data_IF_045720671213
#
_entry.id   IF_045720671213
#
_cell.length_a   1.000
_cell.length_b   1.000
_cell.length_c   1.000
_cell.angle_alpha   90.00
_cell.angle_beta   90.00
_cell.angle_gamma   90.00
#
_symmetry.space_group_name_H-M   'P 1'
#
loop_
_entity.id
_entity.type
_entity.pdbx_description
1 polymer ?
#
# COMPACT_ATOMS: atom_id res chain seq x y z
N UNK A 1 30.41 -14.51 -6.92
CA UNK A 1 28.96 -13.90 -6.94
C UNK A 1 29.17 -13.24 -5.54
N UNK A 2 28.53 -11.63 -6.10
CA UNK A 2 28.41 -11.34 -4.69
C UNK A 2 26.92 -11.45 -4.19
N UNK A 3 27.30 -11.65 -2.43
CA UNK A 3 26.08 -12.60 -1.98
C UNK A 3 24.52 -11.51 -2.24
N UNK A 4 23.94 -11.37 -3.24
CA UNK A 4 22.84 -11.08 -3.25
C UNK A 4 21.57 -11.42 -2.24
N UNK A 5 21.84 -11.69 -1.18
CA UNK A 5 20.94 -11.45 -0.40
C UNK A 5 20.83 -10.66 0.51
N UNK A 6 19.20 -10.27 0.67
CA UNK A 6 19.56 -8.84 1.88
C UNK A 6 19.60 -9.12 3.11
N UNK A 7 20.46 -8.45 4.60
CA UNK A 7 20.23 -8.79 5.68
C UNK A 7 19.03 -8.35 6.25
N UNK A 8 18.65 -9.03 7.40
CA UNK A 8 17.74 -9.03 7.76
C UNK A 8 16.91 -7.53 8.46
N UNK A 9 18.58 -6.62 8.86
CA UNK A 9 18.20 -5.23 8.93
C UNK A 9 17.98 -4.59 7.71
N UNK A 10 17.94 -5.09 6.51
CA UNK A 10 17.83 -3.92 5.43
C UNK A 10 16.27 -4.67 4.81
N UNK A 11 16.15 -5.62 5.63
CA UNK A 11 14.58 -6.15 5.35
C UNK A 11 13.38 -5.42 6.64
N UNK A 12 13.96 -5.42 7.46
CA UNK A 12 13.43 -4.72 8.82
C UNK A 12 13.41 -3.21 8.54
N UNK A 13 14.68 -2.38 8.08
CA UNK A 13 14.27 -1.06 7.47
C UNK A 13 13.43 -0.51 6.16
N UNK A 14 13.62 -1.33 5.35
CA UNK A 14 12.54 -1.19 4.24
C UNK A 14 11.18 -1.48 5.17
N UNK A 15 10.85 -2.54 6.05
CA UNK A 15 9.65 -2.86 6.41
C UNK A 15 9.45 -1.39 6.89
N UNK A 16 10.08 -0.57 8.04
CA UNK A 16 9.81 0.78 8.84
C UNK A 16 9.16 1.44 8.05
N UNK A 17 10.16 2.13 6.74
CA UNK A 17 9.51 2.74 5.98
C UNK A 17 8.36 3.00 5.42
N UNK A 18 7.21 1.80 5.11
CA UNK A 18 5.77 1.50 4.99
C UNK A 18 5.19 1.86 6.64
N UNK A 19 6.16 1.15 6.99
CA UNK A 19 5.02 1.00 8.78
C UNK A 19 5.04 2.95 9.44
N UNK A 20 6.20 3.35 9.25
CA UNK A 20 5.99 4.80 9.33
C UNK A 20 5.00 5.61 8.44
N UNK A 21 5.10 5.32 7.27
CA UNK A 21 3.79 6.02 6.18
C UNK A 21 2.43 5.23 6.80
N UNK A 22 2.00 4.17 7.17
CA UNK A 22 0.90 3.66 7.61
C UNK A 22 0.23 4.00 9.20
N UNK A 23 1.63 4.68 10.46
CA UNK A 23 1.25 5.51 11.08
C UNK A 23 0.09 6.57 11.12
N UNK A 24 0.53 7.17 10.24
CA UNK A 24 0.23 8.48 9.30
C UNK A 24 -1.05 8.55 9.05
N UNK A 25 -1.23 7.61 8.08
CA UNK A 25 -1.74 7.42 6.87
C UNK A 25 -3.25 6.83 7.70
N UNK A 26 -3.00 5.51 8.62
CA UNK A 26 -3.80 5.31 9.19
C UNK A 26 -4.77 5.81 10.58
N UNK A 27 -3.93 6.67 10.87
CA UNK A 27 -4.47 7.83 11.75
C UNK A 27 -5.86 8.82 11.18
N UNK A 28 -4.95 9.36 10.21
CA UNK A 28 -5.83 9.80 8.91
C UNK A 28 -7.28 9.03 8.76
N UNK A 29 -7.14 8.14 8.22
CA UNK A 29 -7.98 7.01 7.87
C UNK A 29 -8.90 7.02 8.58
N UNK A 30 -8.99 6.59 9.85
CA UNK A 30 -9.50 6.60 11.32
C UNK A 30 -10.08 7.45 11.45
N UNK A 31 -9.50 8.68 11.70
CA UNK A 31 -10.13 10.13 12.31
C UNK A 31 -10.40 11.20 11.54
N UNK A 32 -9.75 11.00 10.46
CA UNK A 32 -10.31 12.42 9.84
C UNK A 32 -11.44 13.05 10.06
N UNK A 33 -13.02 12.08 9.53
CA UNK A 33 -14.10 12.44 9.53
C UNK A 33 -14.29 13.22 11.03
N UNK A 34 -13.97 12.69 12.03
CA UNK A 34 -14.68 12.97 13.27
C UNK A 34 -13.73 14.14 13.66
N UNK A 35 -12.65 14.03 12.88
CA UNK A 35 -11.23 15.64 13.46
C UNK A 35 -12.36 16.77 12.96
N UNK A 36 -12.94 16.35 11.52
CA UNK A 36 -12.62 17.84 11.07
C UNK A 36 -14.28 18.35 10.87
N UNK A 37 -15.33 17.46 11.60
CA UNK A 37 -16.75 17.28 11.59
C UNK A 37 -17.24 18.11 13.55
N UNK A 38 -16.06 16.80 13.98
CA UNK A 38 -16.70 16.77 15.91
C UNK A 38 -15.30 17.77 16.26
N UNK A 39 -14.49 17.83 15.77
CA UNK A 39 -13.52 18.91 16.80
C UNK A 39 -13.58 19.97 16.05
N UNK A 40 -13.17 20.12 15.06
CA UNK A 40 -12.46 20.89 13.85
C UNK A 40 -14.02 22.17 13.48
N UNK A 41 -14.82 21.26 13.39
CA UNK A 41 -16.32 22.00 12.99
C UNK A 41 -16.64 22.18 11.74
N UNK A 42 -16.33 21.46 10.92
CA UNK A 42 -16.47 21.89 9.50
C UNK A 42 -17.60 21.07 9.49
N UNK A 43 -18.31 21.68 8.04
CA UNK A 43 -19.73 20.78 8.09
C UNK A 43 -19.43 19.21 7.36
N UNK A 44 -19.92 18.68 7.32
CA UNK A 44 -19.79 17.24 7.05
C UNK A 44 -19.83 17.22 5.45
N UNK A 45 -21.00 17.86 4.52
CA UNK A 45 -20.76 18.01 3.15
C UNK A 45 -19.46 18.90 2.64
N UNK A 46 -18.89 19.84 3.27
CA UNK A 46 -17.10 20.29 2.91
C UNK A 46 -16.53 19.23 3.21
N UNK A 47 -15.88 18.54 4.12
CA UNK A 47 -15.23 17.15 4.60
C UNK A 47 -15.59 16.59 3.60
N UNK A 48 -16.65 15.87 3.07
CA UNK A 48 -16.67 15.06 1.38
C UNK A 48 -15.62 15.57 0.16
N UNK A 49 -16.05 17.43 0.21
CA UNK A 49 -15.73 17.75 -1.12
C UNK A 49 -14.31 17.96 -0.70
N UNK A 50 -13.59 17.79 0.64
CA UNK A 50 -12.15 17.96 0.82
C UNK A 50 -11.27 16.84 0.02
N UNK A 51 -12.15 15.58 1.25
CA UNK A 51 -11.78 14.28 0.52
C UNK A 51 -11.61 13.95 -1.23
N UNK A 52 -12.50 14.59 -1.40
CA UNK A 52 -12.75 13.97 -2.91
C UNK A 52 -11.81 14.46 -3.67
N UNK A 53 -11.38 16.42 -3.44
CA UNK A 53 -10.41 17.09 -4.06
C UNK A 53 -9.12 16.67 -3.89
N UNK A 54 -8.86 15.92 -2.93
CA UNK A 54 -7.45 15.45 -2.63
C UNK A 54 -7.33 14.11 -3.63
N UNK A 55 -8.20 12.77 -4.20
CA UNK A 55 -8.12 12.18 -4.67
C UNK A 55 -7.85 12.28 -6.26
N UNK A 56 -8.62 13.81 -6.47
CA UNK A 56 -8.26 14.42 -7.58
C UNK A 56 -6.95 14.92 -8.20
N UNK A 57 -6.76 15.14 -7.19
CA UNK A 57 -4.80 16.03 -7.07
C UNK A 57 -4.01 14.81 -7.06
N UNK A 58 -4.45 13.61 -6.17
CA UNK A 58 -3.28 12.36 -6.41
C UNK A 58 -3.47 12.01 -8.08
N UNK A 59 -4.43 12.24 -8.59
CA UNK A 59 -4.24 11.44 -10.09
C UNK A 59 -3.39 11.83 -10.69
N UNK A 60 -3.19 13.26 -10.36
CA UNK A 60 -1.77 13.91 -11.48
C UNK A 60 -0.66 14.05 -10.70
N UNK A 61 -0.86 14.12 -9.36
CA UNK A 61 0.98 14.40 -9.04
C UNK A 61 1.38 13.37 -8.99
N UNK A 62 0.86 11.61 -8.87
CA UNK A 62 1.49 10.81 -8.75
C UNK A 62 2.20 10.04 -9.55
N UNK A 63 1.71 10.52 -11.31
CA UNK A 63 2.81 10.34 -12.40
C UNK A 63 3.59 11.14 -12.17
N UNK A 64 3.22 12.28 -11.78
CA UNK A 64 4.84 13.83 -11.95
C UNK A 64 5.47 12.71 -11.12
N UNK A 65 4.88 12.33 -9.70
CA UNK A 65 6.46 12.46 -8.56
C UNK A 65 6.69 10.55 -9.17
N UNK A 66 6.56 9.99 -10.03
CA UNK A 66 7.05 8.56 -10.60
C UNK A 66 7.90 9.27 -11.38
N UNK A 67 7.57 10.04 -12.40
CA UNK A 67 8.69 10.42 -13.02
C UNK A 67 10.19 11.29 -12.70
N UNK A 68 9.68 12.01 -11.71
CA UNK A 68 10.55 12.64 -10.48
C UNK A 68 11.48 12.15 -9.99
N UNK A 69 11.04 10.86 -9.43
CA UNK A 69 11.59 9.99 -8.70
C UNK A 69 12.55 9.22 -9.99
N UNK A 70 12.25 8.98 -11.21
CA UNK A 70 12.94 7.81 -11.84
C UNK A 70 13.87 9.19 -12.35
N UNK A 71 14.07 10.50 -12.71
CA UNK A 71 14.90 11.04 -12.59
C UNK A 71 15.43 11.81 -12.11
N UNK A 72 16.00 11.32 -10.47
CA UNK A 72 16.43 11.92 -9.47
C UNK A 72 17.85 11.64 -9.74
N UNK A 73 18.63 12.29 -9.39
CA UNK A 73 20.07 11.96 -9.49
C UNK A 73 20.83 12.51 -8.47
N UNK A 74 21.10 11.47 -7.24
CA UNK A 74 22.30 12.09 -6.02
C UNK A 74 23.32 10.90 -5.71
N UNK A 75 24.11 11.51 -4.83
CA UNK A 75 24.86 10.68 -4.11
C UNK A 75 24.24 9.41 -3.35
N UNK A 76 23.09 9.59 -3.20
CA UNK A 76 22.51 8.56 -2.05
C UNK A 76 21.67 7.88 -2.99
N UNK A 77 21.71 7.76 -4.41
CA UNK A 77 20.99 6.90 -5.34
C UNK A 77 19.59 7.94 -5.83
N UNK A 78 18.62 7.13 -6.61
CA UNK A 78 17.45 7.77 -6.88
C UNK A 78 16.16 7.83 -5.92
N UNK A 79 15.76 7.60 -5.35
CA UNK A 79 14.48 6.83 -4.63
C UNK A 79 14.90 7.05 -2.97
N UNK A 80 15.67 6.52 -2.39
CA UNK A 80 16.78 6.53 -0.86
C UNK A 80 16.17 8.77 -0.52
N UNK A 81 17.30 9.27 -1.84
CA UNK A 81 17.09 10.43 -1.09
C UNK A 81 15.68 11.11 -0.77
N UNK A 82 14.51 10.77 -0.96
CA UNK A 82 13.36 11.10 -1.43
C UNK A 82 12.81 10.63 0.26
N UNK A 83 13.12 9.78 1.02
CA UNK A 83 13.01 9.15 2.34
C UNK A 83 13.48 10.69 3.13
N UNK A 84 14.83 10.76 2.68
CA UNK A 84 15.50 11.72 3.66
C UNK A 84 14.62 13.36 3.51
N UNK A 85 14.34 13.85 2.39
CA UNK A 85 13.51 15.33 2.11
C UNK A 85 12.43 15.63 2.73
N UNK A 86 11.99 13.97 2.16
CA UNK A 86 9.75 14.55 2.58
C UNK A 86 9.81 13.90 4.01
N UNK A 87 10.63 13.40 5.14
CA UNK A 87 10.38 12.65 5.95
C UNK A 87 9.97 13.75 6.63
N UNK A 88 10.61 14.70 7.19
CA UNK A 88 10.36 16.02 7.76
C UNK A 88 9.59 16.98 7.26
N UNK A 89 8.97 17.25 6.06
CA UNK A 89 7.78 17.91 5.43
C UNK A 89 6.54 17.01 5.91
N UNK A 90 6.47 15.55 5.31
CA UNK A 90 5.02 14.62 5.57
C UNK A 90 4.96 14.58 7.34
N UNK A 91 5.61 14.49 8.19
CA UNK A 91 5.68 14.98 10.18
C UNK A 91 5.11 16.04 9.90
N UNK A 92 5.97 17.12 9.65
CA UNK A 92 5.04 18.81 9.66
C UNK A 92 3.42 18.65 9.07
N UNK A 93 3.58 18.32 8.16
CA UNK A 93 1.95 18.52 7.44
C UNK A 93 1.26 18.09 7.90
N UNK A 94 1.36 16.46 8.41
CA UNK A 94 0.37 15.94 9.25
C UNK A 94 0.12 16.55 10.67
N UNK A 95 1.34 16.97 11.72
CA UNK A 95 0.98 17.52 12.57
C UNK A 95 -0.18 18.93 12.19
N UNK A 96 0.24 19.93 11.57
CA UNK A 96 -0.83 20.74 11.12
C UNK A 96 -1.99 20.78 10.94
N UNK A 97 -2.48 18.95 9.72
CA UNK A 97 -3.94 19.40 9.48
C UNK A 97 -4.76 18.51 10.35
N UNK A 98 -4.10 18.13 11.70
CA UNK A 98 -4.28 17.97 13.23
C UNK A 98 -4.50 18.85 13.93
N UNK A 99 -4.06 20.06 13.62
CA UNK A 99 -4.12 21.62 14.45
C UNK A 99 -4.59 22.51 14.23
N UNK A 100 -5.76 22.83 15.53
CA UNK A 100 -7.10 24.16 14.91
C UNK A 100 -7.18 25.18 15.35
N UNK A 101 -6.95 26.15 14.21
CA UNK A 101 -6.38 27.68 14.62
C UNK A 101 -7.85 28.42 14.83
N UNK A 102 -7.67 29.25 16.14
CA UNK A 102 -9.08 30.01 16.24
C UNK A 102 -9.12 31.09 15.72
N UNK A 103 -9.68 30.88 14.29
CA UNK A 103 -9.55 31.64 13.40
C UNK A 103 -11.15 31.38 12.69
N UNK A 104 -11.75 32.45 12.21
CA UNK A 104 -12.69 32.59 11.62
C UNK A 104 -13.41 31.34 10.53
N UNK A 105 -14.41 31.13 10.56
CA UNK A 105 -15.23 30.07 9.88
C UNK A 105 -14.19 29.73 8.43
N UNK A 106 -14.41 30.41 7.36
CA UNK A 106 -13.89 30.91 5.57
C UNK A 106 -12.13 30.77 6.22
N UNK A 107 -11.71 31.02 7.07
CA UNK A 107 -10.06 30.65 7.33
C UNK A 107 -9.88 29.32 7.56
N UNK A 108 -10.92 28.91 8.50
CA UNK A 108 -10.66 27.58 9.19
C UNK A 108 -10.78 26.56 7.95
N UNK A 109 -11.57 27.13 6.66
CA UNK A 109 -12.18 26.12 5.58
C UNK A 109 -10.85 26.28 4.76
N UNK A 110 -10.09 27.30 4.35
CA UNK A 110 -8.92 27.53 3.30
C UNK A 110 -8.05 26.49 4.32
N UNK A 111 -7.22 26.81 5.75
CA UNK A 111 -6.39 25.93 6.28
C UNK A 111 -6.26 24.44 6.13
N UNK A 112 -7.60 24.04 6.12
CA UNK A 112 -8.09 22.42 6.17
C UNK A 112 -7.47 22.27 4.83
N UNK A 113 -8.35 22.95 3.87
CA UNK A 113 -8.10 22.64 2.50
C UNK A 113 -6.00 22.60 2.23
N UNK A 114 -5.30 23.43 2.76
CA UNK A 114 -4.26 24.09 2.18
C UNK A 114 -3.17 22.66 3.05
N UNK A 115 -3.50 22.37 4.02
CA UNK A 115 -2.91 21.43 4.86
C UNK A 115 -3.12 20.08 4.57
N UNK A 116 -3.90 19.71 4.07
CA UNK A 116 -4.31 18.20 3.70
C UNK A 116 -4.02 18.01 2.60
N UNK A 117 -3.96 19.18 1.17
CA UNK A 117 -3.71 19.19 0.43
C UNK A 117 -1.81 19.00 0.21
N UNK A 118 -1.18 20.19 1.03
CA UNK A 118 0.10 19.69 0.84
C UNK A 118 0.69 18.09 1.88
N UNK A 119 -0.41 17.67 2.50
CA UNK A 119 -0.09 16.60 3.42
C UNK A 119 0.23 15.53 2.18
N UNK A 120 -1.01 15.17 1.36
CA UNK A 120 -1.43 14.65 0.22
C UNK A 120 -0.15 14.39 -0.74
N UNK A 121 0.19 15.92 -1.12
CA UNK A 121 1.85 15.76 -1.69
C UNK A 121 2.68 15.40 -1.52
N UNK A 122 2.81 15.87 -0.03
CA UNK A 122 4.34 15.07 0.72
C UNK A 122 3.81 13.48 0.85
N UNK A 123 2.97 12.96 1.09
CA UNK A 123 2.66 11.54 1.08
C UNK A 123 3.13 10.73 -0.40
N UNK A 124 2.47 11.10 -1.40
CA UNK A 124 3.24 11.08 -2.88
C UNK A 124 4.50 11.02 -2.61
N UNK A 125 4.66 12.21 -2.61
CA UNK A 125 6.26 12.26 -2.54
C UNK A 125 7.16 11.27 -1.68
N UNK A 126 6.69 11.12 -0.87
CA UNK A 126 7.67 9.72 -0.02
C UNK A 126 6.96 8.30 -0.34
N UNK A 127 5.81 8.27 -0.45
CA UNK A 127 5.48 6.93 -0.73
C UNK A 127 6.00 6.10 -2.01
N UNK A 128 5.79 7.09 -3.27
CA UNK A 128 6.19 6.19 -4.57
C UNK A 128 7.35 6.33 -4.49
N UNK A 129 8.70 6.87 -4.47
CA UNK A 129 10.10 6.95 -3.93
C UNK A 129 10.10 5.38 -2.97
N UNK A 130 9.44 5.41 -2.13
CA UNK A 130 9.57 3.93 -1.46
C UNK A 130 9.11 3.01 -1.93
N UNK A 131 8.04 3.24 -2.60
CA UNK A 131 7.36 1.45 -3.05
C UNK A 131 8.37 1.26 -4.04
N UNK A 132 9.01 2.15 -5.09
CA UNK A 132 9.84 1.68 -6.25
C UNK A 132 11.65 1.92 -5.66
N UNK A 133 11.44 1.99 -4.38
CA UNK A 133 12.67 1.42 -3.62
C UNK A 133 12.76 -0.10 -3.57
N UNK A 134 11.83 -1.00 -3.34
CA UNK A 134 11.90 -2.20 -3.03
C UNK A 134 12.35 -2.69 -4.25
N UNK A 135 12.41 -2.47 -5.91
CA UNK A 135 12.71 -2.86 -7.03
C UNK A 135 13.93 -2.90 -7.17
N UNK A 136 14.87 -1.63 -6.68
CA UNK A 136 16.28 -1.87 -7.00
C UNK A 136 16.70 -2.33 -5.64
N UNK A 137 16.92 -3.03 -4.82
CA UNK A 137 17.39 -3.23 -3.66
C UNK A 137 17.94 -4.31 -3.77
N UNK A 138 17.43 -5.57 -4.74
CA UNK A 138 17.86 -6.87 -5.09
C UNK A 138 16.97 -7.30 -6.39
N UNK A 139 17.95 -8.17 -7.16
CA UNK A 139 17.55 -8.67 -8.31
C UNK A 139 16.89 -9.62 -8.19
N UNK A 140 16.78 -10.28 -7.06
CA UNK A 140 16.68 -12.25 -6.25
C UNK A 140 14.86 -12.27 -6.16
N UNK A 141 14.25 -12.61 -6.98
CA UNK A 141 12.76 -12.86 -6.57
C UNK A 141 12.44 -13.56 -5.03
N UNK A 142 13.30 -14.11 -4.71
CA UNK A 142 13.17 -14.37 -3.58
C UNK A 142 12.96 -13.80 -2.50
N UNK A 143 14.02 -12.72 -2.73
CA UNK A 143 14.44 -11.70 -1.49
C UNK A 143 13.62 -10.38 -1.97
N UNK A 144 12.99 -10.56 -2.60
CA UNK A 144 12.14 -9.52 -3.02
C UNK A 144 10.69 -9.73 -2.00
N UNK A 145 10.04 -11.16 -2.18
CA UNK A 145 8.83 -11.60 -1.71
C UNK A 145 9.39 -11.72 -0.23
N UNK A 146 10.61 -12.24 0.08
CA UNK A 146 11.22 -12.13 1.77
C UNK A 146 10.59 -10.64 2.15
N UNK A 147 11.46 -9.46 1.18
CA UNK A 147 11.20 -8.02 1.55
C UNK A 147 10.14 -7.07 1.89
N UNK A 148 9.19 -7.45 0.83
CA UNK A 148 7.88 -7.38 0.99
C UNK A 148 6.60 -7.94 2.45
N UNK A 149 7.39 -9.60 2.74
CA UNK A 149 6.75 -10.07 3.85
C UNK A 149 7.16 -9.30 5.06
N UNK A 150 8.30 -9.55 5.19
CA UNK A 150 8.95 -8.15 6.20
C UNK A 150 8.22 -6.78 6.20
N UNK A 151 7.42 -6.50 5.37
CA UNK A 151 7.16 -4.75 5.17
C UNK A 151 5.62 -5.01 5.50
N UNK A 152 4.83 -6.22 5.52
CA UNK A 152 3.25 -6.27 5.82
C UNK A 152 3.28 -6.60 7.44
N UNK A 153 4.50 -7.37 8.03
CA UNK A 153 4.35 -7.82 9.26
C UNK A 153 4.54 -6.61 9.91
N UNK A 154 5.84 -5.40 9.72
CA UNK A 154 5.97 -4.09 10.15
C UNK A 154 4.71 -3.24 10.20
N UNK A 155 3.91 -3.30 9.12
CA UNK A 155 3.17 -2.37 8.69
C UNK A 155 1.79 -2.96 10.00
N UNK A 156 1.27 -4.00 10.02
CA UNK A 156 1.01 -4.91 11.01
C UNK A 156 1.23 -4.47 12.24
N UNK A 157 2.05 -4.44 12.80
CA UNK A 157 2.39 -3.95 14.09
C UNK A 157 2.26 -2.66 14.21
N UNK A 158 2.53 -1.80 13.09
CA UNK A 158 2.44 -0.22 13.30
C UNK A 158 0.94 -0.01 13.55
N UNK A 159 0.15 -0.52 12.63
CA UNK A 159 -1.55 -1.02 12.97
C UNK A 159 -1.92 -1.12 14.40
N UNK A 160 -1.30 -1.91 14.79
CA UNK A 160 -1.95 -2.49 16.25
C UNK A 160 -1.34 -1.76 17.14
N UNK A 161 -0.31 -0.81 16.96
CA UNK A 161 -0.12 0.19 18.32
C UNK A 161 -0.63 1.27 18.19
N UNK A 162 -1.15 1.72 16.74
CA UNK A 162 -1.93 2.91 16.54
C UNK A 162 -2.95 2.83 16.76
N UNK A 163 -3.92 1.73 16.79
CA UNK A 163 -5.23 1.80 17.41
C UNK A 163 -5.33 1.61 18.51
N UNK A 164 -4.22 1.06 19.23
CA UNK A 164 -4.20 0.78 21.16
C UNK A 164 -3.84 2.24 21.24
N UNK A 165 -2.91 3.12 20.52
CA UNK A 165 -2.09 3.87 21.25
C UNK A 165 -2.82 5.53 21.15
N UNK A 166 -3.45 5.51 19.93
CA UNK A 166 -3.89 7.01 19.62
C UNK A 166 -4.87 8.08 20.47
N UNK A 167 -6.39 6.99 20.72
CA UNK A 167 -6.89 7.31 21.39
C UNK A 167 -7.01 7.77 22.45
N UNK A 168 -6.34 6.44 23.63
CA UNK A 168 -5.58 6.55 24.93
C UNK A 168 -4.67 8.30 24.90
N UNK A 169 -3.77 8.08 24.19
CA UNK A 169 -2.59 9.47 24.27
C UNK A 169 -3.46 10.81 23.47
N UNK A 170 -4.73 10.72 23.26
CA UNK A 170 -5.77 12.09 22.81
C UNK A 170 -6.32 12.24 23.78
N UNK A 171 -6.60 11.79 24.90
CA UNK A 171 -7.24 11.42 25.98
C UNK A 171 -6.38 12.06 27.29
N UNK A 172 -5.15 11.41 27.10
CA UNK A 172 -4.33 12.18 28.12
C UNK A 172 -3.43 12.88 27.63
N UNK A 173 -3.50 13.50 26.99
CA UNK A 173 -2.73 14.96 26.19
C UNK A 173 -3.63 15.74 26.23
N UNK A 174 -4.56 15.56 25.84
CA UNK A 174 -6.09 17.11 25.46
C UNK A 174 -6.87 16.99 27.05
N UNK A 175 -6.83 16.02 27.81
CA UNK A 175 -8.09 16.25 29.09
C UNK A 175 -9.43 16.83 28.40
N UNK A 176 -9.68 17.83 29.07
CA UNK A 176 -10.77 18.95 28.55
C UNK A 176 -10.63 19.40 26.64
N UNK A 177 -9.61 19.79 26.68
CA UNK A 177 -9.27 20.13 25.05
C UNK A 177 -8.61 18.48 24.64
N UNK A 178 -10.05 18.18 23.68
CA UNK A 178 -10.24 17.24 22.49
C UNK A 178 -9.02 18.03 21.21
N UNK A 179 -8.80 19.19 20.80
CA UNK A 179 -8.42 19.32 19.59
C UNK A 179 -6.80 19.36 20.21
N UNK A 180 -6.44 19.64 21.18
CA UNK A 180 -4.97 19.75 21.67
C UNK A 180 -4.62 18.60 21.78
N UNK A 181 -5.66 17.74 22.29
CA UNK A 181 -5.18 15.74 22.64
C UNK A 181 -4.97 15.46 21.33
N UNK A 182 -5.46 15.54 20.27
CA UNK A 182 -5.32 14.93 18.86
C UNK A 182 -4.17 15.26 18.32
N UNK A 183 -3.69 16.48 18.33
CA UNK A 183 -2.74 17.38 18.36
C UNK A 183 -1.43 16.89 18.53
N UNK A 184 -1.27 16.69 19.52
CA UNK A 184 -0.27 16.66 20.39
C UNK A 184 0.13 14.41 20.28
N UNK A 185 -1.09 13.67 20.39
CA UNK A 185 -0.84 12.53 19.94
C UNK A 185 -0.85 12.60 18.22
N UNK A 186 -0.92 13.12 17.45
CA UNK A 186 -0.24 12.72 16.18
C UNK A 186 1.02 13.72 15.70
N UNK A 187 1.63 14.62 17.18
CA UNK A 187 2.95 15.40 17.22
C UNK A 187 3.99 13.88 17.28
N UNK A 188 3.50 12.76 17.92
CA UNK A 188 4.34 12.14 18.74
C UNK A 188 4.21 10.82 18.03
N UNK A 189 3.24 10.61 16.90
CA UNK A 189 3.08 9.72 16.03
C UNK A 189 3.78 10.09 14.63
N UNK A 190 3.89 11.07 14.27
CA UNK A 190 4.34 12.35 13.01
C UNK A 190 5.85 11.91 13.33
N UNK A 191 6.88 12.04 15.07
CA UNK A 191 7.72 12.38 14.54
C UNK A 191 8.24 10.09 14.97
N UNK A 192 7.72 9.83 15.35
CA UNK A 192 7.94 8.73 15.73
C UNK A 192 7.79 7.48 13.76
N UNK A 193 6.85 8.41 13.01
CA UNK A 193 6.86 8.13 11.49
C UNK A 193 8.24 8.46 10.78
N UNK A 194 8.35 10.05 11.30
CA UNK A 194 9.80 10.05 10.27
C UNK A 194 10.76 9.31 11.34
N UNK A 195 11.14 8.88 12.26
CA UNK A 195 12.22 8.17 12.34
C UNK A 195 12.43 7.15 11.72
N UNK A 196 11.11 6.25 11.59
CA UNK A 196 10.99 5.12 11.01
C UNK A 196 11.81 5.15 9.28
N UNK A 197 10.76 6.20 8.76
CA UNK A 197 11.74 6.87 8.00
C UNK A 197 13.24 6.98 7.23
N UNK A 198 13.81 8.16 8.17
CA UNK A 198 14.95 7.62 8.43
C UNK A 198 15.96 6.75 8.77
N UNK A 199 15.17 5.87 9.43
CA UNK A 199 15.47 4.53 9.79
C UNK A 199 15.89 3.70 8.45
N UNK A 200 14.82 3.59 7.58
CA UNK A 200 14.93 3.19 6.36
C UNK A 200 15.86 4.05 5.26
N UNK A 201 16.10 5.15 5.10
CA UNK A 201 17.48 5.32 4.82
C UNK A 201 18.14 5.30 4.93
N UNK A 202 18.69 4.94 6.65
CA UNK A 202 19.87 4.77 6.74
C UNK A 202 20.41 3.40 6.43
N UNK A 203 19.45 1.98 6.76
CA UNK A 203 19.39 1.17 6.55
C UNK A 203 19.74 0.66 4.94
N UNK A 204 18.93 1.15 4.55
CA UNK A 204 18.52 -0.03 2.76
C UNK A 204 19.26 1.09 2.07
N UNK A 205 19.48 -0.19 0.76
CA UNK A 205 20.66 0.69 -0.02
C UNK A 205 19.77 0.31 -1.67
N UNK A 206 20.43 1.15 -2.41
CA UNK A 206 19.74 0.93 -4.10
C UNK A 206 20.89 -0.28 -4.38
N UNK A 207 20.99 -1.33 -5.05
CA UNK A 207 22.18 -2.30 -5.70
C UNK A 207 21.79 -2.10 -7.30
N UNK A 208 20.32 -1.90 -7.84
CA UNK A 208 20.37 -2.04 -9.15
C UNK A 208 20.44 -0.55 -9.86
N UNK A 209 21.45 -0.51 -10.70
CA UNK A 209 21.01 0.78 -11.49
C UNK A 209 20.87 0.23 -12.78
N UNK A 210 19.78 1.26 -13.13
CA UNK A 210 19.30 0.64 -15.13
C UNK A 210 20.78 1.07 -15.47
N UNK A 211 20.70 -0.04 -17.00
CA UNK A 211 21.72 0.15 -17.98
C UNK A 211 21.74 1.21 -18.37
N UNK A 212 20.54 1.85 -18.90
CA UNK A 212 20.37 3.51 -19.68
C UNK A 212 19.71 4.01 -18.76
N UNK A 213 20.46 5.45 -18.78
CA UNK A 213 19.91 6.86 -18.42
C UNK A 213 18.87 7.43 -19.13
N UNK A 214 17.44 7.37 -19.49
CA UNK A 214 16.73 8.00 -20.45
C UNK A 214 16.20 9.45 -19.88
N UNK A 215 17.08 10.78 -20.46
CA UNK A 215 16.30 12.04 -20.49
C UNK A 215 15.18 12.10 -21.27
N UNK A 216 14.25 11.08 -21.39
CA UNK A 216 13.28 11.32 -22.43
C UNK A 216 12.32 12.20 -21.83
N UNK A 217 11.01 12.57 -22.51
CA UNK A 217 10.35 13.45 -22.08
C UNK A 217 8.74 12.36 -21.31
N UNK A 218 8.32 13.26 -20.19
CA UNK A 218 6.82 12.47 -19.72
C UNK A 218 5.92 11.30 -20.76
N UNK A 219 5.41 12.36 -21.65
CA UNK A 219 4.67 11.69 -22.60
C UNK A 219 5.30 10.71 -23.43
N UNK A 220 6.83 10.49 -23.64
CA UNK A 220 7.36 9.36 -24.35
C UNK A 220 7.52 8.38 -23.25
N UNK A 221 8.11 8.22 -22.37
CA UNK A 221 7.93 7.19 -20.94
C UNK A 221 6.65 6.61 -20.73
N UNK A 222 5.56 7.55 -20.67
CA UNK A 222 4.06 7.12 -20.41
C UNK A 222 3.42 5.86 -21.36
N UNK A 223 4.38 6.68 -22.70
CA UNK A 223 3.56 5.58 -24.07
C UNK A 223 4.75 4.30 -24.12
N UNK A 224 5.51 4.46 -23.53
CA UNK A 224 6.73 3.29 -23.13
C UNK A 224 6.06 1.98 -22.26
N UNK A 225 5.88 2.64 -21.30
CA UNK A 225 5.38 1.75 -19.99
C UNK A 225 4.19 1.23 -20.46
N UNK A 226 3.22 1.75 -21.25
CA UNK A 226 2.54 1.32 -21.95
C UNK A 226 2.54 0.24 -22.92
N UNK A 227 3.41 0.08 -23.28
CA UNK A 227 3.89 -1.43 -24.39
C UNK A 227 4.57 -2.28 -23.80
N UNK A 228 4.45 -2.18 -22.05
CA UNK A 228 4.48 -3.59 -21.50
C UNK A 228 3.24 -4.28 -21.07
N UNK A 229 2.70 -4.82 -22.21
CA UNK A 229 1.61 -6.21 -21.72
C UNK A 229 1.45 -6.30 -20.59
N UNK A 230 2.72 -6.45 -19.39
CA UNK A 230 2.65 -7.51 -18.16
C UNK A 230 2.05 -6.20 -17.41
N UNK A 231 2.36 -5.15 -17.55
CA UNK A 231 2.26 -4.08 -16.70
C UNK A 231 0.72 -3.81 -16.70
N UNK A 232 0.03 -3.77 -18.19
CA UNK A 232 -1.29 -3.57 -17.97
C UNK A 232 -2.02 -4.66 -17.26
N UNK A 233 -1.32 -5.86 -17.50
CA UNK A 233 -2.50 -7.16 -16.90
C UNK A 233 -1.94 -6.94 -15.70
N UNK A 234 -0.94 -6.18 -14.92
CA UNK A 234 -0.66 -6.48 -12.91
C UNK A 234 -1.57 -5.42 -12.91
N UNK A 235 -1.72 -3.56 -13.55
CA UNK A 235 -2.89 -2.93 -13.54
C UNK A 235 -4.56 -3.41 -12.86
N UNK A 236 -4.94 -4.07 -13.66
CA UNK A 236 -5.73 -5.07 -13.38
C UNK A 236 -6.08 -6.06 -12.55
N UNK A 237 -4.75 -6.72 -12.45
CA UNK A 237 -5.07 -7.74 -11.20
C UNK A 237 -5.08 -6.85 -9.75
N UNK A 238 -3.80 -5.82 -9.49
CA UNK A 238 -4.01 -4.93 -8.77
C UNK A 238 -5.77 -4.71 -8.01
N UNK A 239 -6.56 -4.27 -9.15
CA UNK A 239 -8.10 -3.52 -8.96
C UNK A 239 -8.83 -4.93 -8.52
N UNK A 240 -8.55 -6.18 -9.48
CA UNK A 240 -9.21 -7.40 -8.81
C UNK A 240 -8.94 -8.17 -7.09
N UNK A 241 -7.64 -7.71 -6.62
CA UNK A 241 -6.98 -7.84 -5.62
C UNK A 241 -7.65 -7.74 -4.50
N UNK A 242 -7.34 -6.29 -4.81
CA UNK A 242 -7.87 -5.25 -3.48
C UNK A 242 -9.39 -5.15 -3.05
N UNK A 243 -9.92 -5.27 -4.33
CA UNK A 243 -11.86 -4.95 -4.25
C UNK A 243 -12.27 -6.00 -3.00
N UNK A 244 -11.59 -7.10 -3.12
CA UNK A 244 -12.87 -8.17 -2.48
C UNK A 244 -12.35 -7.89 -0.97
N UNK A 245 -11.19 -7.99 -0.39
CA UNK A 245 -10.21 -7.73 0.62
C UNK A 245 -11.14 -6.85 1.69
N UNK A 246 -11.17 -5.13 0.28
CA UNK A 246 -11.86 -4.22 1.23
C UNK A 246 -13.35 -4.13 1.03
N UNK A 247 -14.25 -4.39 0.25
CA UNK A 247 -15.56 -5.17 0.76
C UNK A 247 -15.04 -5.68 2.16
N UNK A 248 -14.90 -6.90 1.87
CA UNK A 248 -15.19 -7.38 3.46
C UNK A 248 -14.56 -6.98 4.59
N UNK A 249 -13.72 -6.01 4.27
CA UNK A 249 -13.11 -5.14 5.95
C UNK A 249 -13.98 -4.13 6.03
N UNK A 250 -14.79 -3.40 4.82
CA UNK A 250 -15.89 -2.67 5.33
C UNK A 250 -16.75 -3.27 5.43
N UNK A 251 -17.56 -4.55 5.05
CA UNK A 251 -18.74 -5.17 5.77
C UNK A 251 -18.77 -6.09 7.28
N UNK A 252 -16.84 -5.65 7.69
CA UNK A 252 -17.02 -6.38 9.04
C UNK A 252 -17.50 -5.94 10.53
N UNK A 253 -17.46 -4.88 10.17
CA UNK A 253 -18.05 -3.90 11.33
C UNK A 253 -19.79 -4.65 11.36
N UNK A 254 -20.12 -4.19 9.99
CA UNK A 254 -21.98 -4.74 10.00
C UNK A 254 -22.15 -6.04 10.47
N UNK A 255 -21.65 -6.70 9.86
CA UNK A 255 -21.66 -8.34 10.33
C UNK A 255 -21.65 -8.52 11.51
N UNK A 256 -20.27 -8.37 12.67
CA UNK A 256 -20.39 -8.39 14.19
C UNK A 256 -21.64 -7.47 14.40
N UNK A 257 -22.00 -6.33 14.68
CA UNK A 257 -22.79 -6.03 15.00
C UNK A 257 -24.44 -6.81 14.93
N UNK A 258 -24.77 -6.79 13.42
CA UNK A 258 -26.08 -7.09 13.10
C UNK A 258 -26.24 -8.49 12.80
N UNK A 259 -25.66 -8.74 12.72
CA UNK A 259 -25.43 -10.62 12.16
C UNK A 259 -24.51 -11.65 13.25
N UNK A 260 -24.03 -10.81 13.93
CA UNK A 260 -23.34 -11.82 15.07
C UNK A 260 -24.48 -11.27 16.24
N UNK A 261 -24.87 -10.12 16.19
CA UNK A 261 -25.22 -9.59 17.69
C UNK A 261 -24.18 -9.15 18.82
N UNK A 262 -23.18 -8.75 18.22
CA UNK A 262 -22.07 -9.10 19.12
C UNK A 262 -21.57 -7.03 19.51
N UNK A 263 -21.23 -6.94 20.48
CA UNK A 263 -20.67 -5.13 21.24
C UNK A 263 -19.70 -4.74 20.14
N UNK A 264 -19.24 -3.10 19.94
CA UNK A 264 -18.19 -2.58 19.08
C UNK A 264 -16.83 -3.57 19.15
N UNK A 265 -17.37 -3.45 21.05
CA UNK A 265 -15.74 -3.51 21.45
C UNK A 265 -15.38 -5.38 21.10
N UNK A 266 -16.08 -5.87 21.31
CA UNK A 266 -16.35 -7.51 20.41
C UNK A 266 -16.03 -6.95 18.65
N UNK A 267 -16.72 -6.29 18.18
CA UNK A 267 -15.74 -6.21 16.87
C UNK A 267 -14.29 -5.13 16.79
N UNK A 268 -13.74 -5.10 17.88
CA UNK A 268 -12.61 -4.37 17.76
C UNK A 268 -11.61 -5.75 17.96
N UNK A 269 -11.60 -6.63 19.08
CA UNK A 269 -10.91 -7.69 19.48
C UNK A 269 -10.97 -8.71 17.88
N UNK A 270 -12.19 -8.60 16.99
CA UNK A 270 -12.09 -9.62 16.06
C UNK A 270 -11.27 -9.02 14.81
N UNK A 271 -11.72 -7.52 14.42
CA UNK A 271 -10.52 -6.83 13.70
C UNK A 271 -9.10 -6.96 14.19
N UNK A 272 -8.79 -7.27 15.20
CA UNK A 272 -7.58 -7.34 15.60
C UNK A 272 -6.85 -8.58 15.49
N UNK A 273 -7.43 -9.45 15.94
CA UNK A 273 -7.00 -10.72 15.58
C UNK A 273 -6.85 -10.92 14.21
N UNK A 274 -7.77 -11.15 13.31
CA UNK A 274 -7.73 -10.34 12.13
C UNK A 274 -6.27 -9.91 11.22
N UNK A 275 -6.12 -8.90 12.29
CA UNK A 275 -4.57 -7.90 11.70
C UNK A 275 -3.86 -8.89 12.37
N UNK A 276 -3.61 -9.75 13.08
CA UNK A 276 -2.54 -10.97 13.62
C UNK A 276 -2.79 -11.93 12.59
N UNK A 277 -3.23 -12.28 12.36
CA UNK A 277 -3.31 -13.29 10.67
C UNK A 277 -3.25 -13.11 9.88
N UNK A 278 -2.97 -11.66 9.67
CA UNK A 278 -2.21 -10.98 7.86
C UNK A 278 -1.15 -11.26 8.09
N UNK A 279 -0.23 -10.77 9.62
CA UNK A 279 1.15 -11.06 9.83
C UNK A 279 1.30 -12.24 9.73
N UNK A 280 1.13 -13.29 9.94
CA UNK A 280 1.33 -14.61 9.94
C UNK A 280 1.01 -14.76 8.60
N UNK A 281 0.16 -14.58 7.60
CA UNK A 281 0.07 -14.62 6.50
C UNK A 281 1.18 -14.09 5.14
N UNK A 282 1.54 -12.78 5.63
CA UNK A 282 2.42 -12.31 5.14
C UNK A 282 4.11 -12.90 4.89
N UNK A 283 4.03 -13.81 6.56
CA UNK A 283 5.72 -15.01 6.31
C UNK A 283 5.15 -15.76 5.90
N UNK A 284 4.40 -16.57 5.62
CA UNK A 284 3.45 -17.54 5.13
C UNK A 284 3.98 -17.49 3.67
N UNK A 285 3.88 -16.25 3.08
CA UNK A 285 4.38 -16.11 1.63
C UNK A 285 5.63 -16.45 1.33
N UNK A 286 6.24 -16.35 2.00
CA UNK A 286 7.99 -16.28 1.55
C UNK A 286 8.22 -17.64 1.59
N UNK A 287 7.33 -18.54 2.92
CA UNK A 287 7.64 -19.99 3.17
C UNK A 287 7.43 -20.72 1.67
N UNK A 288 6.18 -20.61 0.77
CA UNK A 288 5.47 -20.91 -0.34
C UNK A 288 6.17 -21.05 -1.22
N UNK A 289 6.51 -19.59 -1.26
CA UNK A 289 7.20 -19.36 -2.55
C UNK A 289 9.05 -19.63 -2.38
N UNK A 290 9.35 -20.11 -1.32
CA UNK A 290 10.75 -20.91 -1.46
C UNK A 290 10.60 -22.33 -2.08
N UNK A 291 9.01 -22.96 -2.34
CA UNK A 291 8.73 -24.22 -2.89
C UNK A 291 8.54 -24.34 -4.04
N UNK A 292 7.53 -23.02 -4.33
CA UNK A 292 6.56 -23.08 -5.39
C UNK A 292 6.52 -22.22 -6.01
N UNK A 293 6.23 -21.75 -7.33
CA UNK A 293 6.53 -20.57 -8.17
C UNK A 293 5.15 -19.46 -7.94
N UNK A 294 5.48 -17.97 -7.42
CA UNK A 294 5.04 -17.19 -7.12
C UNK A 294 3.28 -16.89 -7.47
N UNK A 295 3.80 -17.32 -8.92
CA UNK A 295 2.58 -17.66 -9.96
C UNK A 295 1.28 -18.26 -9.21
N UNK A 296 1.64 -19.59 -9.41
CA UNK A 296 0.97 -20.79 -8.65
C UNK A 296 0.37 -20.35 -7.12
N UNK A 297 0.79 -20.16 -6.22
CA UNK A 297 1.16 -19.83 -4.84
C UNK A 297 -0.25 -18.75 -5.08
N UNK A 298 -0.01 -17.84 -6.17
CA UNK A 298 -0.90 -16.55 -6.06
C UNK A 298 -2.61 -17.05 -6.32
N UNK A 299 -2.49 -17.97 -7.24
CA UNK A 299 -3.38 -18.35 -7.88
C UNK A 299 -4.14 -19.67 -6.87
N UNK A 300 -3.51 -20.23 -6.41
CA UNK A 300 -4.16 -21.39 -5.13
C UNK A 300 -4.45 -20.95 -4.34
N UNK A 301 -3.68 -19.93 -3.98
CA UNK A 301 -4.36 -19.32 -2.40
C UNK A 301 -5.63 -18.51 -2.87
N UNK A 302 -5.38 -18.00 -3.94
CA UNK A 302 -7.10 -17.36 -4.30
C UNK A 302 -7.85 -18.18 -4.48
N UNK A 303 -7.80 -19.34 -5.41
CA UNK A 303 -8.91 -20.52 -5.23
C UNK A 303 -9.67 -20.93 -3.41
N UNK A 304 -8.44 -21.16 -2.82
CA UNK A 304 -9.01 -21.65 -1.39
C UNK A 304 -9.49 -20.79 -0.87
N UNK A 305 -8.58 -19.44 -0.73
CA UNK A 305 -9.70 -18.49 -0.12
C UNK A 305 -10.97 -17.95 -0.71
N UNK A 306 -11.39 -18.32 -1.99
CA UNK A 306 -12.69 -17.94 -2.57
C UNK A 306 -14.03 -18.76 -2.05
N UNK A 307 -13.32 -20.16 -2.03
CA UNK A 307 -13.99 -21.24 -1.52
C UNK A 307 -14.33 -21.12 0.08
N UNK A 308 -12.97 -20.88 0.76
CA UNK A 308 -13.33 -20.48 2.24
C UNK A 308 -14.22 -19.31 2.60
N UNK A 309 -14.31 -18.07 1.72
CA UNK A 309 -14.54 -17.25 1.96
C UNK A 309 -16.51 -17.09 1.49
N UNK A 310 -16.72 -18.14 0.71
CA UNK A 310 -18.49 -18.51 -0.22
C UNK A 310 -18.74 -19.20 1.22
N UNK A 311 -17.88 -20.42 2.01
CA UNK A 311 -18.04 -21.24 3.57
C UNK A 311 -18.97 -20.85 4.46
N UNK A 312 -18.53 -19.26 4.32
CA UNK A 312 -19.12 -18.66 5.73
C UNK A 312 -20.54 -18.14 5.32
N UNK A 313 -21.01 -18.45 4.44
CA UNK A 313 -22.41 -17.99 4.47
C UNK A 313 -22.88 -19.25 4.67
N UNK A 314 -22.51 -20.48 5.12
CA UNK A 314 -23.73 -21.04 5.93
C UNK A 314 -23.06 -21.57 7.12
N UNK A 315 -22.10 -21.45 7.41
CA UNK A 315 -21.65 -20.91 8.89
C UNK A 315 -23.22 -20.22 10.15
N UNK A 316 -23.49 -20.98 11.39
CA UNK A 316 -24.07 -19.96 12.17
C UNK A 316 -23.53 -18.63 12.64
N UNK A 317 -23.79 -17.56 12.38
CA UNK A 317 -23.12 -16.71 12.80
C UNK A 317 -23.46 -16.06 14.56
N UNK A 318 -23.83 -17.02 15.27
CA UNK A 318 -23.95 -17.00 16.56
C UNK A 318 -22.80 -18.30 17.59
N UNK A 319 -22.41 -19.20 16.29
CA UNK A 319 -21.43 -19.59 16.80
C UNK A 319 -20.04 -18.81 16.90
N UNK A 320 -19.76 -17.90 17.87
CA UNK A 320 -19.33 -16.96 17.92
C UNK A 320 -17.43 -17.49 18.01
N UNK A 321 -17.17 -18.73 18.40
CA UNK A 321 -15.47 -19.16 18.59
C UNK A 321 -15.55 -19.18 17.33
N UNK A 322 -16.23 -20.07 16.61
CA UNK A 322 -15.85 -20.76 15.34
C UNK A 322 -15.80 -19.67 14.51
N UNK A 323 -16.68 -18.88 14.23
CA UNK A 323 -16.09 -17.41 13.22
C UNK A 323 -15.13 -16.79 13.78
N UNK A 324 -14.52 -16.52 14.94
CA UNK A 324 -13.37 -16.18 15.24
C UNK A 324 -12.21 -16.83 14.70
N UNK A 325 -12.28 -18.25 14.85
CA UNK A 325 -11.26 -18.82 14.32
C UNK A 325 -11.34 -19.55 12.80
N UNK A 326 -12.20 -18.89 12.31
CA UNK A 326 -12.96 -19.25 10.53
C UNK A 326 -11.99 -18.02 9.97
N UNK A 327 -12.27 -16.78 10.83
CA UNK A 327 -11.74 -15.40 10.30
C UNK A 327 -10.67 -15.22 10.49
N UNK A 328 -9.61 -15.82 11.64
CA UNK A 328 -8.45 -15.67 11.58
C UNK A 328 -7.45 -16.38 10.88
N UNK A 329 -8.12 -17.20 10.22
CA UNK A 329 -7.26 -18.21 8.85
C UNK A 329 -7.76 -17.75 7.81
N UNK A 330 -9.09 -16.85 7.78
CA UNK A 330 -9.47 -16.96 6.50
C UNK A 330 -8.32 -15.74 5.99
N UNK A 331 -8.38 -14.53 7.28
CA UNK A 331 -7.14 -13.36 7.14
C UNK A 331 -5.47 -13.68 6.85
N UNK A 332 -4.92 -15.19 7.74
CA UNK A 332 -3.56 -15.89 6.89
C UNK A 332 -3.83 -15.58 5.91
N UNK A 333 -4.53 -16.94 5.04
CA UNK A 333 -5.04 -16.99 3.44
C UNK A 333 -5.34 -15.48 2.55
N UNK A 334 -5.82 -14.62 3.49
CA UNK A 334 -6.19 -13.30 2.03
C UNK A 334 -4.29 -12.38 2.33
N UNK A 335 -4.27 -12.60 3.22
CA UNK A 335 -2.45 -11.85 3.17
C UNK A 335 -1.67 -12.22 2.10
N UNK A 336 -1.64 -13.50 2.12
CA UNK A 336 -1.01 -14.28 1.49
C UNK A 336 -0.20 -13.83 -0.22
N UNK A 337 -1.21 -13.64 -1.06
CA UNK A 337 -1.35 -12.79 -2.62
C UNK A 337 -0.68 -11.13 -2.17
N UNK A 338 -0.72 -10.35 -1.24
CA UNK A 338 -0.16 -9.56 -0.85
C UNK A 338 1.46 -9.38 -0.98
N UNK A 339 2.22 -10.12 0.09
CA UNK A 339 3.62 -9.54 -0.47
C UNK A 339 3.83 -10.14 -1.82
N UNK A 340 3.10 -11.05 -2.62
CA UNK A 340 3.58 -11.73 -3.76
C UNK A 340 2.51 -10.54 -4.83
N UNK A 341 2.14 -10.07 -4.67
CA UNK A 341 2.15 -8.74 -5.65
C UNK A 341 2.48 -7.55 -5.70
N UNK A 342 3.56 -6.93 -5.05
CA UNK A 342 4.43 -6.28 -4.90
C UNK A 342 5.73 -6.66 -5.46
N UNK A 343 5.98 -8.08 -5.03
CA UNK A 343 7.01 -8.74 -5.93
C UNK A 343 6.72 -8.81 -7.09
N UNK A 344 5.74 -9.02 -7.78
CA UNK A 344 5.38 -9.56 -9.24
C UNK A 344 5.46 -7.76 -9.39
N UNK A 345 5.26 -6.42 -8.86
CA UNK A 345 5.46 -5.47 -9.57
C UNK A 345 6.60 -5.28 -9.88
N UNK A 346 7.62 -5.50 -9.20
CA UNK A 346 9.22 -5.48 -9.24
C UNK A 346 9.49 -6.20 -10.49
N UNK A 347 8.87 -7.76 -10.96
CA UNK A 347 9.16 -8.59 -11.74
C UNK A 347 8.77 -7.97 -13.40
N UNK A 348 7.57 -7.03 -12.85
CA UNK A 348 7.08 -6.61 -14.20
C UNK A 348 7.60 -5.65 -14.72
N UNK A 349 8.15 -4.91 -13.66
CA UNK A 349 9.29 -3.63 -14.40
C UNK A 349 10.36 -4.04 -14.99
N UNK A 350 11.02 -5.46 -14.23
CA UNK A 350 12.43 -6.15 -14.77
C UNK A 350 12.03 -6.57 -16.34
N UNK A 351 10.72 -7.16 -16.45
CA UNK A 351 10.07 -7.58 -17.69
C UNK A 351 10.12 -6.14 -18.65
N UNK A 352 9.91 -5.20 -18.60
CA UNK A 352 9.15 -4.04 -18.96
C UNK A 352 11.00 -3.37 -18.93
N UNK A 353 11.73 -3.00 -18.43
CA UNK A 353 13.72 -2.84 -19.01
C UNK A 353 13.75 -4.37 -20.24
N UNK A 354 13.93 -5.39 -20.26
CA UNK A 354 14.17 -6.44 -20.43
C UNK A 354 13.82 -6.39 -22.03
N UNK A 355 12.05 -5.64 -22.46
CA UNK A 355 11.78 -5.56 -23.41
C UNK A 355 11.73 -4.23 -24.34
N UNK A 356 11.79 -2.75 -23.41
CA UNK A 356 11.93 -1.86 -23.81
C UNK A 356 13.22 -1.29 -24.07
N UNK A 357 14.16 -1.93 -23.13
CA UNK A 357 15.84 -1.59 -23.21
C UNK A 357 15.87 -0.56 -22.17
N UNK A 358 14.71 0.06 -21.36
CA UNK A 358 14.06 1.82 -20.38
C UNK A 358 13.89 0.97 -19.30
N UNK A 359 14.33 1.19 -17.86
CA UNK A 359 13.51 1.23 -16.45
C UNK A 359 12.93 2.45 -16.50
N UNK A 360 11.65 2.01 -16.44
CA UNK A 360 10.86 3.31 -15.29
C UNK A 360 10.00 2.94 -14.92
N UNK A 361 10.63 2.65 -13.37
CA UNK A 361 10.33 1.91 -12.40
C UNK A 361 9.33 2.67 -11.66
N UNK A 362 9.16 4.22 -11.27
CA UNK A 362 8.44 5.41 -10.40
C UNK A 362 6.93 5.66 -11.21
N UNK A 363 7.35 5.53 -12.25
CA UNK A 363 5.97 5.98 -13.87
C UNK A 363 4.88 4.46 -13.55
N UNK A 364 5.55 3.06 -13.39
CA UNK A 364 5.29 2.10 -13.30
C UNK A 364 4.69 1.15 -11.95
N UNK A 365 5.45 2.08 -10.11
CA UNK A 365 4.67 1.98 -9.60
C UNK A 365 3.29 2.94 -9.21
N UNK A 366 4.09 4.17 -9.78
CA UNK A 366 3.08 5.31 -9.33
C UNK A 366 1.12 4.88 -10.58
N UNK A 367 1.48 3.96 -11.79
CA UNK A 367 0.18 3.78 -11.99
C UNK A 367 -0.49 2.85 -11.00
N UNK A 368 0.64 1.41 -10.86
CA UNK A 368 0.08 0.73 -9.67
C UNK A 368 -1.12 1.38 -8.53
N UNK A 369 -0.50 2.15 -8.05
CA UNK A 369 -1.06 3.07 -6.58
C UNK A 369 -2.14 3.89 -7.18
N UNK A 370 -2.24 4.44 -8.43
CA UNK A 370 -3.31 4.48 -8.84
C UNK A 370 -4.60 4.15 -9.45
N UNK A 371 -4.56 2.41 -9.52
CA UNK A 371 -5.60 1.77 -9.90
C UNK A 371 -5.92 0.82 -8.40
N UNK A 372 -4.53 0.59 -7.55
CA UNK A 372 -5.18 0.70 -5.85
C UNK A 372 -6.03 1.62 -5.41
N UNK A 373 -5.80 2.77 -5.59
CA UNK A 373 -6.87 3.83 -4.93
C UNK A 373 -8.05 3.49 -5.92
N UNK A 374 -8.36 3.49 -6.84
CA UNK A 374 -9.09 3.51 -8.09
C UNK A 374 -10.16 1.94 -7.58
N UNK A 375 -9.33 0.79 -6.97
CA UNK A 375 -9.74 -0.30 -6.42
C UNK A 375 -10.80 -0.11 -5.21
N UNK A 376 -9.84 0.62 -4.09
CA UNK A 376 -10.52 1.28 -2.99
C UNK A 376 -11.35 1.81 -3.19
N UNK A 377 -11.61 2.71 -3.96
CA UNK A 377 -12.98 3.76 -4.20
C UNK A 377 -14.13 2.73 -5.14
N UNK A 378 -13.71 1.76 -5.78
CA UNK A 378 -14.78 0.78 -6.23
C UNK A 378 -15.56 0.01 -5.67
N UNK A 379 -14.71 -0.51 -4.17
CA UNK A 379 -15.36 -1.63 -3.66
C UNK A 379 -16.06 -0.85 -2.18
N UNK A 380 -15.64 0.54 -2.00
CA UNK A 380 -16.38 1.22 -1.41
C UNK A 380 -18.15 1.78 -2.13
N UNK A 381 -18.10 2.35 -3.36
CA UNK A 381 -19.30 2.25 -3.57
C UNK A 381 -19.98 1.04 -3.61
N UNK A 382 -19.54 -0.09 -4.39
CA UNK A 382 -20.16 -0.93 -4.10
C UNK A 382 -20.89 -1.63 -2.93
N UNK A 383 -19.95 -1.01 -1.64
CA UNK A 383 -20.22 -2.02 -0.15
C UNK A 383 -22.23 -0.96 0.13
N UNK A 384 -21.76 0.11 -0.40
CA UNK A 384 -22.84 1.52 0.07
C UNK A 384 -24.14 1.26 -0.87
N UNK A 385 -23.50 0.70 -2.23
CA UNK A 385 -25.03 0.53 -3.46
C UNK A 385 -25.77 -0.89 -2.86
N UNK A 386 -24.96 -1.92 -2.67
CA UNK A 386 -25.47 -3.10 -2.02
C UNK A 386 -26.11 -2.77 -0.55
N UNK A 387 -25.93 -2.37 0.40
CA UNK A 387 -25.99 -2.43 1.39
C UNK A 387 -27.22 -1.35 1.43
N UNK A 388 -27.70 -0.33 0.59
CA UNK A 388 -29.06 0.15 -0.10
C UNK A 388 -29.57 -0.13 -0.84
N UNK A 389 -29.49 -1.10 -1.69
CA UNK A 389 -30.30 -2.52 -2.74
C UNK A 389 -30.98 -3.42 -1.59
N UNK A 390 -30.31 -3.89 -0.63
CA UNK A 390 -30.89 -4.72 0.51
C UNK A 390 -31.58 -4.33 1.47
N UNK A 391 -31.62 -2.38 1.29
CA UNK A 391 -32.87 -1.98 2.20
C UNK A 391 -31.99 -1.77 3.97
N UNK A 392 -30.51 -1.80 3.97
CA UNK A 392 -30.33 -1.48 5.17
C UNK A 392 -30.61 -0.09 5.39
N UNK A 393 -31.26 0.25 6.85
CA UNK A 393 -31.33 1.13 7.48
C UNK A 393 -30.46 1.67 9.00
N UNK A 394 -29.75 2.99 8.57
CA UNK A 394 -28.82 3.00 9.92
C UNK A 394 -29.25 3.47 11.25
N UNK A 395 -30.37 3.57 10.79
CA UNK A 395 -31.83 4.09 12.35
C UNK A 395 -32.25 3.58 12.78
N UNK A 396 -31.90 2.08 12.16
CA UNK A 396 -33.19 1.09 12.57
C UNK A 396 -33.01 0.42 13.97
N UNK A 397 -34.00 0.09 15.08
CA UNK A 397 -33.34 -0.93 15.92
C UNK A 397 -33.20 -1.74 15.77
N UNK A 398 -33.47 -2.55 14.46
CA UNK A 398 -33.38 -3.71 13.86
C UNK A 398 -33.21 -4.18 12.60
N UNK A 399 -32.17 -4.81 11.66
CA UNK A 399 -32.44 -4.44 10.56
C UNK A 399 -33.40 -5.89 9.83
N UNK A 400 -33.79 -5.52 8.87
CA UNK A 400 -34.66 -6.71 8.08
C UNK A 400 -34.06 -7.36 7.65
N UNK A 401 -34.64 -8.81 7.15
CA UNK A 401 -33.64 -9.81 6.84
C UNK A 401 -33.00 -9.99 5.80
N UNK A 402 -33.40 -8.84 4.35
CA UNK A 402 -33.24 -8.59 3.72
C UNK A 402 -31.63 -7.78 3.32
N UNK A 403 -31.57 -7.04 4.58
CA UNK A 403 -30.63 -6.34 4.87
C UNK A 403 -29.05 -6.99 5.51
N UNK A 404 -29.63 -8.30 6.54
CA UNK A 404 -29.39 -8.89 7.35
C UNK A 404 -28.26 -10.23 6.05
N UNK A 405 -29.05 -10.38 5.06
CA UNK A 405 -28.57 -11.03 4.22
C UNK A 405 -27.39 -11.05 3.11
N UNK A 406 -27.84 -8.95 2.82
CA UNK A 406 -27.12 -8.43 1.55
C UNK A 406 -25.52 -7.67 2.86
N UNK A 407 -25.78 -7.89 4.14
CA UNK A 407 -24.60 -8.15 4.82
C UNK A 407 -23.69 -9.37 4.71
N UNK A 408 -24.05 -10.52 5.17
CA UNK A 408 -23.65 -11.70 4.79
C UNK A 408 -23.24 -11.96 3.46
N UNK A 409 -23.82 -12.06 2.94
CA UNK A 409 -22.98 -11.67 0.74
C UNK A 409 -21.83 -10.92 0.43
N UNK A 410 -21.74 -9.70 1.36
CA UNK A 410 -21.11 -8.70 1.42
C UNK A 410 -19.93 -9.03 2.23
N UNK A 411 -19.92 -9.80 3.24
CA UNK A 411 -18.87 -10.18 4.21
C UNK A 411 -18.28 -11.51 3.06
N UNK A 412 -19.20 -12.59 2.99
CA UNK A 412 -18.42 -14.04 2.17
C UNK A 412 -19.16 -14.21 0.63
N UNK A 413 -19.82 -14.38 0.42
CA UNK A 413 -20.02 -14.31 -1.17
C UNK A 413 -19.40 -13.46 -2.25
N UNK A 414 -19.49 -12.60 -2.06
CA UNK A 414 -19.03 -11.35 -3.22
C UNK A 414 -17.63 -11.45 -2.99
N UNK A 415 -16.81 -10.95 -1.95
CA UNK A 415 -15.21 -10.86 -2.14
C UNK A 415 -15.04 -12.53 -2.23
N UNK A 416 -15.82 -13.77 -2.20
CA UNK A 416 -15.41 -14.93 -2.75
C UNK A 416 -15.45 -14.82 -3.99
N UNK A 417 -16.24 -14.61 -5.06
CA UNK A 417 -16.10 -14.86 -6.22
C UNK A 417 -15.09 -13.43 -6.37
N UNK A 418 -15.08 -12.32 -6.16
CA UNK A 418 -14.01 -11.45 -6.57
C UNK A 418 -12.88 -12.40 -6.18
N UNK A 419 -11.96 -12.95 -5.24
CA UNK A 419 -10.54 -14.08 -5.67
C UNK A 419 -10.88 -15.14 -6.39
N UNK A 420 -12.27 -15.33 -7.22
CA UNK A 420 -12.14 -16.13 -8.15
C UNK A 420 -11.66 -15.59 -8.99
N UNK A 421 -12.26 -14.16 -9.79
CA UNK A 421 -12.03 -13.12 -10.92
C UNK A 421 -10.26 -13.14 -10.79
N UNK A 422 -9.96 -12.57 -9.50
CA UNK A 422 -8.55 -12.80 -9.46
C UNK A 422 -7.46 -13.54 -9.64
N UNK A 423 -8.13 -14.91 -9.32
CA UNK A 423 -7.32 -16.05 -9.44
C UNK A 423 -7.29 -16.12 -11.14
N UNK A 424 -8.15 -16.05 -11.80
CA UNK A 424 -8.13 -16.05 -13.23
C UNK A 424 -7.33 -14.51 -13.96
N UNK A 425 -7.76 -13.79 -13.86
CA UNK A 425 -6.37 -12.43 -13.72
C UNK A 425 -5.34 -12.81 -13.61
N UNK A 426 -4.59 -13.69 -12.18
CA UNK A 426 -3.40 -14.15 -12.48
C UNK A 426 -3.33 -15.20 -13.48
N UNK A 427 -3.97 -15.76 -14.05
CA UNK A 427 -3.27 -16.57 -15.25
C UNK A 427 -2.80 -15.91 -16.90
N UNK A 428 -2.86 -14.68 -16.53
CA UNK A 428 -2.49 -13.71 -17.62
C UNK A 428 -1.86 -13.35 -17.54
N UNK A 429 -0.96 -13.44 -16.27
CA UNK A 429 0.51 -12.73 -16.08
C UNK A 429 1.46 -14.01 -17.17
N UNK A 430 2.07 -13.13 -17.83
CA UNK A 430 3.66 -14.41 -17.78
C UNK A 430 5.45 -14.66 -17.50
N UNK A 431 4.73 -13.48 -16.43
CA UNK A 431 6.16 -13.99 -15.40
C UNK A 431 6.32 -15.01 -14.24
N UNK A 432 6.82 -15.78 -15.06
CA UNK A 432 6.85 -17.18 -14.32
C UNK A 432 8.62 -17.22 -14.18
N UNK A 433 8.62 -18.28 -13.14
CA UNK A 433 10.02 -18.66 -12.86
C UNK A 433 11.13 -18.81 -13.76
N UNK A 434 10.90 -19.44 -15.11
CA UNK A 434 11.37 -19.40 -16.11
C UNK A 434 12.00 -18.26 -16.83
N UNK A 435 10.95 -17.68 -16.87
CA UNK A 435 10.87 -16.35 -17.80
C UNK A 435 11.91 -15.64 -17.21
N UNK A 436 12.01 -15.39 -16.26
CA UNK A 436 12.23 -14.65 -14.83
C UNK A 436 13.83 -14.63 -14.73
N UNK A 437 14.58 -15.94 -14.83
CA UNK A 437 15.47 -16.17 -14.90
C UNK A 437 16.72 -15.57 -16.16
N UNK A 438 15.86 -15.92 -17.22
CA UNK A 438 16.28 -15.37 -18.61
C UNK A 438 16.45 -13.74 -18.28
N UNK A 439 15.34 -13.36 -17.92
CA UNK A 439 15.32 -11.73 -18.20
C UNK A 439 16.36 -11.41 -17.24
N UNK A 440 16.71 -11.92 -16.07
CA UNK A 440 17.62 -11.77 -14.99
C UNK A 440 19.02 -11.64 -15.61
N UNK A 441 19.29 -12.93 -16.50
CA UNK A 441 20.97 -13.69 -16.84
C UNK A 441 21.12 -12.80 -17.88
N UNK A 442 20.11 -12.08 -19.20
CA UNK A 442 20.13 -11.16 -19.94
C UNK A 442 20.14 -9.58 -19.43
N UNK A 443 19.12 -9.14 -18.23
CA UNK A 443 19.60 -7.83 -18.39
C UNK A 443 20.88 -7.77 -16.94
N UNK A 444 21.82 -8.75 -16.67
CA UNK A 444 22.88 -8.80 -15.82
C UNK A 444 23.90 -8.30 -17.16
N UNK A 445 23.66 -9.09 -18.24
CA UNK A 445 24.70 -9.08 -19.43
C UNK A 445 24.90 -8.09 -20.20
N UNK A 446 23.80 -7.25 -20.08
CA UNK A 446 23.62 -5.88 -20.29
C UNK A 446 24.01 -4.83 -19.79
N UNK A 447 23.95 -5.39 -18.57
CA UNK A 447 24.61 -3.78 -17.01
C UNK A 447 25.97 -4.07 -17.04
N UNK A 448 26.25 -5.63 -17.67
CA UNK A 448 28.08 -5.79 -17.31
C UNK A 448 28.91 -5.07 -18.76
N UNK A 449 28.26 -5.31 -20.14
CA UNK A 449 28.57 -4.80 -20.90
C UNK A 449 28.41 -3.08 -20.73
N UNK A 450 27.50 -2.86 -20.61
CA UNK A 450 27.20 -1.06 -20.20
C UNK A 450 28.47 -0.57 -19.29
N UNK A 451 28.84 -1.16 -18.05
CA UNK A 451 29.68 -0.93 -17.29
C UNK A 451 30.90 -1.32 -17.78
N UNK A 452 31.07 -1.84 -18.76
CA UNK A 452 32.53 -2.26 -19.31
C UNK A 452 32.81 -0.67 -20.39
N UNK A 453 31.77 -0.84 -20.84
CA UNK A 453 32.06 0.20 -22.57
C UNK A 453 32.20 1.77 -21.50
N UNK A 454 31.81 2.03 -20.29
CA UNK A 454 31.11 3.01 -19.57
C UNK A 454 33.68 3.38 -19.14
N UNK A 455 33.60 2.15 -18.60
CA UNK A 455 35.06 2.13 -18.32
C UNK A 455 36.14 2.35 -19.32
N UNK A 456 35.76 1.95 -20.22
CA UNK A 456 36.41 2.41 -21.31
C UNK A 456 36.67 3.86 -22.34
N UNK A 457 35.08 3.98 -21.95
CA UNK A 457 34.60 5.76 -22.63
C UNK A 457 35.71 6.48 -21.63
N UNK A 458 35.31 6.14 -19.85
CA UNK A 458 36.63 6.92 -19.02
C UNK A 458 37.85 6.70 -18.89
N UNK A 459 38.63 5.86 -19.64
CA UNK A 459 39.81 6.00 -19.63
C UNK A 459 40.21 6.56 -21.09
N UNK A 460 39.79 6.21 -22.08
CA UNK A 460 39.63 6.97 -23.48
C UNK A 460 39.78 8.60 -23.27
N UNK A 461 39.38 9.39 -21.86
CA UNK A 461 38.89 10.60 -21.69
C UNK A 461 39.69 11.26 -20.65
N UNK A 462 40.33 10.14 -19.87
CA UNK A 462 41.49 10.26 -19.19
C UNK A 462 42.82 10.50 -19.67
N UNK A 463 43.36 9.63 -20.61
CA UNK A 463 44.22 9.27 -21.62
C UNK A 463 44.08 10.73 -22.43
N UNK A 464 43.52 11.67 -23.19
CA UNK A 464 43.33 12.77 -23.52
C UNK A 464 43.60 14.16 -23.26
N UNK A 465 42.92 13.99 -21.60
CA UNK A 465 43.24 14.86 -21.28
C UNK A 465 44.84 14.96 -20.22
N UNK A 466 45.50 13.73 -20.38
CA UNK A 466 47.01 13.30 -20.35
C UNK A 466 48.17 13.87 -20.81
N UNK A 467 47.01 13.64 -22.42
CA UNK A 467 48.11 14.16 -23.61
C UNK A 467 47.81 15.59 -24.44
N UNK A 468 46.79 16.75 -23.58
CA UNK A 468 46.37 17.68 -23.93
C UNK A 468 47.39 18.83 -22.50
#
# INVERSE_FOLDING_TARGET
MADNRLSIKEKIGYGMGDAGCNIIIGAIMLFVNYFYTDIFGLAPALVGVLLLSVRVIDAVTDPIMGALADRTRSKYGRFRPWLLWIAFPYALFSVLMFTTPEWTYNSKVIYAFVTYFLLSVTYTAINIPYCSLGTVMTADPKERVACQSYRFVMVGIATLLLSLTLLPMADWFGGADKAKGYQMAMTVLAFIGMCMFLFCFATVRERIHPAVQTNDELKKDLKDVWKNDQWVRILLLTLCNVCPGFIRMAATMYYVTWVMGQSTHFATLFISLGVVGMMIGSMLAKVLTDRWCKLQVFFWTNIVLAIFSCAFYFFNPHATTLIMVLYFLLNILHQIPSPLHWSLMSDVDDYGEWKTGKRITGISFSGNLFFLKVGLAVAGAMVGFLLSWYGYDAGAKAQSASALNGIVLLFSVIPGVGYLITAGVVRLLKVDRTLMRQIQSDLEKRRSNYSELNEYQELKTSEHVRKA
#
